data_IF_773120168191
#
_entry.id   IF_773120168191
#
_cell.length_a   1.000
_cell.length_b   1.000
_cell.length_c   1.000
_cell.angle_alpha   90.00
_cell.angle_beta   90.00
_cell.angle_gamma   90.00
#
_symmetry.space_group_name_H-M   'P 1'
#
loop_
_entity.id
_entity.type
_entity.pdbx_description
1 polymer ?
#
# COMPACT_ATOMS: atom_id res chain seq x y z
N UNK A 1 -3.11 28.45 19.92
CA UNK A 1 -3.75 27.34 20.30
C UNK A 1 -4.81 27.34 19.05
N UNK A 2 -4.40 26.72 18.19
CA UNK A 2 -5.01 26.63 16.96
C UNK A 2 -5.94 25.31 16.98
N UNK A 3 -7.36 25.54 16.60
CA UNK A 3 -8.20 24.30 16.50
C UNK A 3 -7.42 23.28 15.33
N UNK A 4 -7.61 22.60 15.67
CA UNK A 4 -7.23 21.57 14.68
C UNK A 4 -9.38 20.85 14.09
N UNK A 5 -9.26 21.96 13.18
CA UNK A 5 -9.99 20.79 12.25
C UNK A 5 -10.69 19.48 11.95
N UNK A 6 -11.71 19.19 11.98
CA UNK A 6 -11.78 17.66 12.14
C UNK A 6 -11.52 17.45 10.78
N UNK A 7 -10.11 16.84 10.89
CA UNK A 7 -9.45 15.70 9.58
C UNK A 7 -10.29 14.81 10.03
N UNK A 8 -10.32 13.92 8.88
CA UNK A 8 -10.73 12.11 8.89
C UNK A 8 -9.46 11.94 8.81
N UNK A 9 -9.03 11.08 9.68
CA UNK A 9 -7.57 10.01 9.85
C UNK A 9 -8.27 8.90 9.18
N UNK A 10 -7.04 8.61 8.49
CA UNK A 10 -6.88 7.66 7.45
C UNK A 10 -7.26 6.10 8.24
N UNK A 11 -7.36 5.98 9.46
CA UNK A 11 -7.61 5.16 10.37
C UNK A 11 -9.18 4.09 10.31
N UNK A 12 -8.99 3.43 9.77
CA UNK A 12 -10.35 2.44 10.37
C UNK A 12 -10.33 1.10 11.25
N UNK A 13 -11.14 1.34 12.55
CA UNK A 13 -10.86 0.41 13.19
C UNK A 13 -11.25 -0.57 12.69
N UNK A 14 -12.61 -0.78 12.19
CA UNK A 14 -13.42 -2.29 12.24
C UNK A 14 -13.18 -3.27 10.98
N UNK A 15 -11.54 -2.87 9.98
CA UNK A 15 -9.85 -3.16 9.61
C UNK A 15 -9.80 -3.75 10.04
N UNK A 16 -9.76 -5.20 10.34
CA UNK A 16 -8.42 -5.73 10.64
C UNK A 16 -7.33 -5.77 10.73
N UNK A 17 -6.80 -5.51 9.09
CA UNK A 17 -5.70 -5.03 8.73
C UNK A 17 -5.28 -3.68 8.16
N UNK A 18 -6.17 -2.80 9.15
CA UNK A 18 -5.80 -1.81 9.35
C UNK A 18 -4.24 -0.72 9.82
N UNK A 19 -3.50 -2.03 10.17
CA UNK A 19 -2.11 -1.57 10.43
C UNK A 19 -1.36 -1.40 9.29
N UNK A 20 -1.43 -1.98 8.22
CA UNK A 20 -0.67 -2.20 7.01
C UNK A 20 -0.62 -0.90 6.76
N UNK A 21 -1.61 0.08 6.47
CA UNK A 21 -1.94 1.84 5.81
C UNK A 21 -1.05 2.28 6.69
N UNK A 22 -1.36 2.01 8.30
CA UNK A 22 -0.30 2.97 8.68
C UNK A 22 1.45 2.72 9.20
N UNK A 23 1.47 1.66 8.87
CA UNK A 23 2.97 1.30 8.66
C UNK A 23 3.27 1.98 7.06
N UNK A 24 2.41 1.49 6.02
CA UNK A 24 3.03 2.28 4.85
C UNK A 24 3.49 3.82 4.93
N UNK A 25 2.05 4.40 5.29
CA UNK A 25 2.49 5.70 5.94
C UNK A 25 3.68 6.49 6.56
N UNK A 26 3.68 5.58 7.90
CA UNK A 26 5.00 5.83 8.85
C UNK A 26 6.36 5.85 7.66
N UNK A 27 5.95 5.06 7.40
CA UNK A 27 7.71 4.49 6.38
C UNK A 27 8.12 5.88 5.51
N UNK A 28 7.06 6.45 4.79
CA UNK A 28 7.13 7.21 4.03
C UNK A 28 7.12 8.63 4.62
N UNK A 29 6.38 8.93 5.65
CA UNK A 29 6.56 10.39 6.73
C UNK A 29 8.08 10.29 6.92
N UNK A 30 8.81 9.25 7.28
CA UNK A 30 10.42 9.18 7.79
C UNK A 30 11.42 9.70 6.25
N UNK A 31 10.59 9.18 4.80
CA UNK A 31 11.57 9.26 4.59
C UNK A 31 11.17 10.56 3.61
N UNK A 32 10.78 11.35 4.01
CA UNK A 32 10.26 12.84 3.28
C UNK A 32 10.54 13.71 4.47
N UNK A 33 11.21 13.40 5.43
CA UNK A 33 11.30 14.61 6.45
C UNK A 33 13.01 14.22 6.42
N UNK A 34 13.72 13.30 6.32
CA UNK A 34 14.65 13.14 6.07
C UNK A 34 15.29 13.70 4.65
N UNK A 35 16.13 14.96 4.29
CA UNK A 35 16.58 14.84 2.67
C UNK A 35 17.11 14.24 1.97
N UNK A 36 16.85 12.81 2.18
CA UNK A 36 17.42 11.56 1.59
C UNK A 36 17.83 11.70 -0.02
N UNK A 37 18.89 12.35 -0.36
CA UNK A 37 19.33 11.61 -1.60
C UNK A 37 18.97 9.89 -1.97
N UNK A 38 17.72 9.50 -2.36
CA UNK A 38 17.81 8.63 -2.73
C UNK A 38 18.35 8.05 -4.37
N UNK A 39 19.77 7.04 -4.35
CA UNK A 39 20.62 7.21 -5.17
C UNK A 39 20.30 6.16 -6.29
N UNK A 40 19.94 4.98 -5.50
CA UNK A 40 19.84 3.51 -5.76
C UNK A 40 18.35 2.87 -5.43
N UNK A 41 17.99 1.94 -5.24
CA UNK A 41 16.75 0.91 -5.43
C UNK A 41 17.39 0.37 -3.88
N UNK A 42 18.83 -0.17 -3.62
CA UNK A 42 19.26 -1.14 -2.66
C UNK A 42 18.78 0.10 -1.75
N UNK A 43 19.06 1.26 -1.83
CA UNK A 43 19.61 2.50 -0.97
C UNK A 43 18.13 2.52 -0.13
N UNK A 44 17.20 2.59 -0.94
CA UNK A 44 15.65 2.64 -0.49
C UNK A 44 15.60 1.26 -0.01
N UNK A 45 16.23 0.32 -0.18
CA UNK A 45 15.21 -1.09 0.32
C UNK A 45 16.43 -1.54 1.58
N UNK A 46 17.16 -0.95 1.76
CA UNK A 46 18.15 -0.92 2.78
C UNK A 46 17.28 0.36 3.94
N UNK A 47 17.25 1.30 3.66
CA UNK A 47 16.60 2.35 4.90
C UNK A 47 15.33 1.78 5.36
N UNK A 48 14.23 1.63 4.15
CA UNK A 48 13.18 1.07 4.25
C UNK A 48 12.59 -0.55 5.74
N UNK A 49 14.07 -0.65 5.49
CA UNK A 49 14.60 -2.48 6.11
C UNK A 49 14.88 -1.91 7.73
N UNK A 50 15.73 -0.40 7.92
CA UNK A 50 16.06 -0.10 8.57
C UNK A 50 14.44 1.02 9.90
N UNK A 51 13.55 1.53 8.63
CA UNK A 51 12.75 1.87 9.40
C UNK A 51 12.11 1.02 9.84
N UNK A 52 11.27 -0.47 9.34
CA UNK A 52 10.67 -1.56 9.91
C UNK A 52 11.21 -1.80 11.58
N UNK A 53 12.84 -2.33 11.12
CA UNK A 53 13.35 -2.27 12.14
C UNK A 53 13.13 -1.60 13.65
N UNK A 54 12.34 -0.44 13.25
CA UNK A 54 12.43 0.18 14.53
C UNK A 54 11.01 0.31 14.91
N UNK A 55 9.84 -0.05 14.33
CA UNK A 55 8.84 -0.47 14.65
C UNK A 55 8.29 -1.68 15.28
N UNK A 56 8.59 -2.37 16.69
CA UNK A 56 7.89 -3.80 16.44
C UNK A 56 7.27 -4.27 16.70
N UNK A 57 5.87 -2.81 16.92
CA UNK A 57 4.31 -3.13 16.87
C UNK A 57 4.42 -3.88 15.59
N UNK A 58 5.43 -4.04 14.24
CA UNK A 58 4.73 -4.65 13.53
C UNK A 58 5.39 -6.47 13.62
N UNK A 59 5.90 -6.86 14.71
CA UNK A 59 6.65 -8.22 14.77
C UNK A 59 5.71 -9.52 15.13
N UNK A 60 4.73 -9.03 15.03
CA UNK A 60 3.41 -9.95 15.00
C UNK A 60 2.61 -10.40 13.87
N UNK A 61 3.17 -9.87 12.25
CA UNK A 61 2.95 -10.39 11.63
C UNK A 61 4.29 -11.48 10.78
N UNK A 62 4.64 -11.78 11.33
CA UNK A 62 5.69 -12.97 11.00
C UNK A 62 6.89 -12.44 10.09
N UNK A 63 8.07 -12.10 10.46
CA UNK A 63 9.38 -12.54 10.56
C UNK A 63 10.25 -12.71 9.33
N UNK A 64 11.68 -11.80 9.07
CA UNK A 64 12.74 -12.03 8.33
C UNK A 64 12.71 -11.57 7.24
N UNK A 65 11.75 -11.46 6.65
CA UNK A 65 12.07 -11.17 4.95
C UNK A 65 13.11 -9.49 4.54
N UNK A 66 13.74 -9.68 4.58
CA UNK A 66 14.62 -8.19 4.40
C UNK A 66 14.57 -7.74 3.22
N UNK A 67 14.09 -6.63 2.69
CA UNK A 67 13.72 -6.07 1.70
C UNK A 67 14.68 -6.21 0.67
N UNK A 68 16.21 -5.60 1.30
CA UNK A 68 17.23 -5.60 0.43
C UNK A 68 17.92 -7.02 -0.04
N UNK A 69 16.91 -7.83 0.08
CA UNK A 69 17.56 -9.44 0.25
C UNK A 69 16.75 -9.98 -1.10
N UNK A 70 15.88 -9.07 -1.34
CA UNK A 70 14.75 -8.83 -2.88
C UNK A 70 14.41 -8.26 -4.03
N UNK A 71 15.85 -7.80 -3.83
CA UNK A 71 16.04 -6.31 -5.07
C UNK A 71 15.20 -7.08 -6.33
N UNK A 72 15.72 -8.18 -6.69
CA UNK A 72 15.76 -8.78 -7.91
C UNK A 72 14.17 -8.88 -8.23
N UNK A 73 13.45 -9.05 -7.00
CA UNK A 73 11.65 -8.40 -7.40
C UNK A 73 10.96 -7.23 -7.61
N UNK A 74 11.83 -6.46 -6.69
CA UNK A 74 11.67 -5.08 -6.78
C UNK A 74 11.63 -4.63 -7.80
N UNK A 75 13.07 -4.22 -8.29
CA UNK A 75 12.98 -3.93 -9.89
C UNK A 75 12.27 -3.49 -11.12
N UNK A 76 12.24 -5.21 -10.96
CA UNK A 76 10.94 -4.83 -12.40
C UNK A 76 9.60 -4.32 -12.38
N UNK A 77 9.22 -4.44 -10.67
CA UNK A 77 8.13 -3.57 -10.52
C UNK A 77 8.69 -1.97 -10.80
N UNK A 78 9.30 -1.46 -10.20
CA UNK A 78 9.65 -0.27 -10.56
C UNK A 78 9.75 -0.01 -12.18
N UNK A 79 10.24 -0.75 -13.10
CA UNK A 79 10.54 -0.45 -14.37
C UNK A 79 9.02 -0.58 -14.98
N UNK A 80 8.20 -1.50 -14.48
CA UNK A 80 7.23 -2.20 -15.12
C UNK A 80 5.90 -1.00 -15.76
N UNK A 81 5.35 -1.16 -17.10
CA UNK A 81 4.06 -0.68 -17.24
C UNK A 81 2.56 -1.25 -17.03
N UNK A 82 2.50 -2.34 -16.27
CA UNK A 82 1.79 -3.58 -16.10
C UNK A 82 0.84 -2.80 -15.99
N UNK A 83 -0.43 -3.47 -16.61
CA UNK A 83 -1.79 -3.08 -16.18
C UNK A 83 -2.63 -4.01 -15.16
N UNK A 84 -3.44 -3.51 -14.40
CA UNK A 84 -4.25 -4.27 -13.53
C UNK A 84 -4.47 -5.23 -13.62
N UNK A 85 -4.74 -5.97 -15.34
CA UNK A 85 -5.31 -6.83 -15.81
C UNK A 85 -4.57 -8.29 -15.72
N UNK A 86 -3.16 -7.71 -16.27
CA UNK A 86 -1.93 -8.24 -16.59
C UNK A 86 -1.68 -9.16 -14.31
N UNK A 87 -1.58 -8.03 -14.06
CA UNK A 87 -1.34 -8.32 -12.55
C UNK A 87 -2.28 -9.52 -12.15
N UNK A 88 -3.64 -9.41 -12.67
CA UNK A 88 -4.81 -10.33 -11.39
C UNK A 88 -4.51 -11.48 -12.30
N UNK A 89 -4.54 -11.75 -13.52
CA UNK A 89 -3.87 -13.17 -14.25
C UNK A 89 -3.13 -13.62 -13.52
N UNK A 90 -1.90 -13.49 -12.90
CA UNK A 90 -1.23 -13.52 -12.37
C UNK A 90 -1.22 -13.88 -10.50
N UNK A 91 -2.14 -12.92 -10.29
CA UNK A 91 -2.09 -13.38 -9.06
C UNK A 91 -3.05 -14.69 -8.06
N UNK A 92 -2.59 -14.68 -6.88
CA UNK A 92 -3.24 -16.20 -6.16
C UNK A 92 -4.84 -15.77 -5.95
N UNK A 93 -5.21 -14.55 -6.13
CA UNK A 93 -6.76 -14.36 -5.79
C UNK A 93 -7.71 -15.14 -6.34
N UNK A 94 -8.82 -15.59 -5.69
CA UNK A 94 -10.47 -16.08 -6.39
C UNK A 94 -10.71 -15.61 -7.01
N UNK A 95 -11.62 -15.57 -8.07
CA UNK A 95 -12.52 -14.90 -9.07
C UNK A 95 -13.07 -13.84 -8.47
N UNK A 96 -13.74 -14.33 -7.42
CA UNK A 96 -14.50 -13.05 -6.42
C UNK A 96 -13.64 -12.01 -6.15
N UNK A 97 -12.63 -12.15 -5.60
CA UNK A 97 -11.23 -11.39 -5.00
C UNK A 97 -10.87 -10.41 -6.07
N UNK A 98 -10.64 -11.02 -7.21
CA UNK A 98 -10.01 -10.28 -8.65
C UNK A 98 -10.94 -9.30 -8.95
N UNK A 99 -12.04 -9.41 -9.24
CA UNK A 99 -13.35 -8.78 -9.16
C UNK A 99 -13.38 -7.76 -8.76
N UNK A 100 -13.45 -7.88 -7.08
CA UNK A 100 -13.44 -6.77 -6.04
C UNK A 100 -12.41 -5.94 -5.80
N UNK A 101 -11.01 -6.16 -6.27
CA UNK A 101 -9.61 -5.20 -6.64
C UNK A 101 -9.84 -4.74 -7.65
N UNK A 102 -10.55 -4.90 -8.97
CA UNK A 102 -10.59 -4.49 -9.90
C UNK A 102 -12.11 -3.52 -9.98
N UNK A 103 -12.84 -3.25 -8.90
CA UNK A 103 -13.61 -2.73 -8.28
C UNK A 103 -13.13 -1.17 -7.22
N UNK A 104 -12.24 -1.50 -6.39
CA UNK A 104 -11.36 -1.05 -5.86
C UNK A 104 -10.04 0.12 -6.62
N UNK A 105 -9.41 -0.20 -7.54
CA UNK A 105 -9.25 0.56 -8.51
C UNK A 105 -10.09 1.74 -9.36
N UNK A 106 -11.07 1.11 -9.66
CA UNK A 106 -12.20 1.76 -10.28
C UNK A 106 -12.76 2.71 -9.54
N UNK A 107 -12.83 2.62 -8.26
CA UNK A 107 -13.42 2.94 -7.06
C UNK A 107 -12.29 4.37 -7.30
N UNK A 108 -11.09 4.30 -6.96
CA UNK A 108 -9.90 5.45 -6.72
C UNK A 108 -10.05 6.19 -8.01
N UNK A 109 -9.87 5.68 -9.27
CA UNK A 109 -9.91 6.24 -10.15
C UNK A 109 -11.07 7.16 -10.61
N UNK A 110 -12.35 6.75 -10.15
CA UNK A 110 -13.44 7.53 -10.33
C UNK A 110 -13.59 8.26 -9.51
N UNK A 111 -12.93 8.66 -8.39
CA UNK A 111 -13.27 9.49 -7.59
C UNK A 111 -12.06 10.18 -6.98
N UNK A 112 -11.07 10.59 -7.92
CA UNK A 112 -10.09 10.78 -7.89
C UNK A 112 -9.67 12.58 -8.20
N UNK A 113 -10.83 13.12 -8.17
CA UNK A 113 -10.96 14.68 -7.77
C UNK A 113 -11.87 14.87 -6.61
N UNK A 114 -12.45 13.89 -6.03
CA UNK A 114 -13.20 14.07 -5.10
C UNK A 114 -12.66 14.30 -3.85
N UNK A 115 -13.93 14.90 -2.46
CA UNK A 115 -12.81 15.03 -1.91
C UNK A 115 -12.85 13.89 -0.70
N UNK A 116 -11.47 13.94 -0.12
CA UNK A 116 -11.09 13.22 1.28
C UNK A 116 -11.78 12.40 1.77
N UNK A 117 -13.29 13.18 2.64
CA UNK A 117 -14.40 12.36 3.18
C UNK A 117 -14.97 11.68 2.47
N UNK A 118 -15.11 12.22 0.89
CA UNK A 118 -16.09 11.06 0.07
C UNK A 118 -15.52 10.09 -0.22
N UNK A 119 -13.87 9.70 -0.74
CA UNK A 119 -13.37 8.96 -0.92
C UNK A 119 -13.14 8.01 0.13
N UNK A 120 -12.94 8.58 1.65
CA UNK A 120 -12.79 8.16 2.85
C UNK A 120 -13.61 6.79 2.76
N UNK A 121 -15.35 7.66 2.64
CA UNK A 121 -16.22 6.81 3.27
C UNK A 121 -16.55 5.86 2.46
N UNK A 122 -16.34 5.86 1.04
CA UNK A 122 -16.45 4.77 -0.10
C UNK A 122 -15.46 3.71 0.25
N UNK A 123 -14.34 4.09 0.56
CA UNK A 123 -12.98 3.06 1.18
C UNK A 123 -13.21 2.12 2.18
N UNK A 124 -14.22 3.17 3.48
CA UNK A 124 -14.66 1.98 4.45
C UNK A 124 -16.32 1.30 3.94
N UNK A 125 -16.40 1.61 3.13
CA UNK A 125 -18.09 1.31 3.04
C UNK A 125 -17.52 -0.33 1.94
N UNK A 126 -16.52 -0.22 1.13
CA UNK A 126 -15.46 -1.08 0.27
C UNK A 126 -15.35 -2.19 1.78
N UNK A 127 -14.52 -1.58 2.17
CA UNK A 127 -13.63 -2.64 3.50
C UNK A 127 -15.06 -3.87 4.05
N UNK A 128 -15.93 -2.93 4.65
CA UNK A 128 -17.17 -3.70 5.50
C UNK A 128 -17.57 -4.72 4.24
N UNK A 129 -17.99 -3.98 2.79
CA UNK A 129 -18.59 -4.95 1.79
C UNK A 129 -17.21 -6.03 1.86
N UNK A 130 -16.07 -6.30 1.89
CA UNK A 130 -15.06 -7.38 1.98
C UNK A 130 -15.60 -8.52 3.29
N UNK A 131 -15.51 -7.62 4.26
CA UNK A 131 -15.51 -8.31 5.56
C UNK A 131 -16.83 -9.15 5.57
N UNK A 132 -18.14 -9.05 5.22
CA UNK A 132 -19.55 -9.68 4.90
C UNK A 132 -19.69 -10.63 3.78
N UNK A 133 -18.70 -10.45 2.84
CA UNK A 133 -18.82 -10.96 1.76
C UNK A 133 -18.02 -12.69 2.53
N UNK A 134 -19.33 -13.65 2.25
CA UNK A 134 -19.37 -14.88 2.63
C UNK A 134 -18.60 -15.63 1.12
N UNK A 135 -18.53 -15.49 0.28
CA UNK A 135 -17.83 -15.88 -1.16
C UNK A 135 -16.85 -15.50 -1.03
N UNK A 136 -15.95 -14.66 -0.38
CA UNK A 136 -14.08 -14.47 -0.39
C UNK A 136 -13.85 -15.39 1.15
N UNK A 137 -12.30 -16.08 0.44
CA UNK A 137 -11.99 -16.74 1.36
C UNK A 137 -11.05 -15.99 2.53
N UNK A 138 -10.74 -16.61 3.83
CA UNK A 138 -9.92 -15.65 4.58
C UNK A 138 -8.69 -14.89 4.24
N UNK A 139 -7.98 -15.71 2.97
CA UNK A 139 -7.06 -15.17 2.26
C UNK A 139 -7.24 -13.93 1.08
N UNK A 140 -8.11 -14.21 0.49
CA UNK A 140 -8.73 -13.08 -0.22
C UNK A 140 -8.67 -12.10 0.71
N UNK A 141 -9.71 -11.79 1.56
CA UNK A 141 -9.87 -10.73 2.99
C UNK A 141 -9.04 -10.52 3.50
N UNK A 142 -7.86 -10.95 3.86
CA UNK A 142 -6.79 -10.40 4.17
C UNK A 142 -5.90 -9.78 2.73
N UNK A 143 -5.90 -10.15 2.31
CA UNK A 143 -5.52 -9.47 0.53
C UNK A 143 -5.86 -8.41 0.42
N UNK A 144 -7.10 -8.00 0.18
CA UNK A 144 -8.00 -7.21 -0.31
C UNK A 144 -7.93 -5.66 1.15
N UNK A 145 -8.26 -6.38 2.27
CA UNK A 145 -8.16 -5.39 3.26
C UNK A 145 -7.15 -4.86 3.78
N UNK A 146 -5.89 -5.80 3.21
CA UNK A 146 -4.44 -4.85 3.33
C UNK A 146 -4.36 -3.86 2.24
N UNK A 147 -4.34 -4.27 1.50
CA UNK A 147 -4.34 -3.56 0.14
C UNK A 147 -5.43 -2.10 0.05
N UNK A 148 -6.59 -2.64 0.24
CA UNK A 148 -7.63 -1.57 0.56
C UNK A 148 -7.07 -0.11 1.69
N UNK A 149 -6.59 -0.72 3.04
CA UNK A 149 -5.90 0.12 3.64
C UNK A 149 -4.70 1.08 3.18
N UNK A 150 -3.80 0.28 2.81
CA UNK A 150 -2.52 1.09 2.43
C UNK A 150 -3.28 2.30 1.22
N UNK A 151 -4.46 1.42 0.24
CA UNK A 151 -4.59 2.89 -0.71
C UNK A 151 -5.45 3.94 0.40
N UNK A 152 -6.21 3.52 1.26
CA UNK A 152 -6.92 4.54 1.64
C UNK A 152 -5.46 5.66 3.09
N UNK A 153 -4.62 5.28 2.99
CA UNK A 153 -3.49 5.74 3.72
C UNK A 153 -2.99 6.88 2.48
N UNK A 154 -2.33 6.16 1.79
CA UNK A 154 -1.77 6.60 0.12
C UNK A 154 -2.95 7.81 -0.39
N UNK A 155 -3.96 7.57 -0.20
CA UNK A 155 -5.11 8.90 -0.85
C UNK A 155 -5.17 9.84 0.10
N UNK A 156 -5.12 9.72 1.17
CA UNK A 156 -5.09 10.77 2.50
C UNK A 156 -3.82 11.80 2.08
N UNK A 157 -2.36 10.88 1.72
CA UNK A 157 -1.03 11.26 1.55
C UNK A 157 -1.05 12.23 0.16
N UNK A 158 -1.79 11.52 -1.22
CA UNK A 158 -1.67 12.65 -2.27
C UNK A 158 -2.44 13.82 -1.92
N UNK A 159 -3.24 13.77 -0.87
CA UNK A 159 -3.77 15.25 -0.82
C UNK A 159 -3.22 16.04 0.12
N UNK A 160 -2.65 15.99 0.63
CA UNK A 160 -1.43 16.31 1.48
C UNK A 160 0.25 16.96 0.65
N UNK A 161 0.54 15.88 -0.14
CA UNK A 161 1.37 16.02 -1.23
C UNK A 161 1.26 15.29 -2.92
N UNK A 162 1.09 16.45 -3.55
CA UNK A 162 -0.42 16.15 -5.02
C UNK A 162 1.27 15.19 -5.58
N UNK A 163 2.49 15.25 -5.62
CA UNK A 163 3.39 14.47 -6.25
C UNK A 163 3.32 13.12 -5.64
N UNK A 164 2.45 12.72 -4.87
CA UNK A 164 2.29 11.16 -4.51
C UNK A 164 1.47 10.49 -5.00
N UNK A 165 1.92 9.68 -5.73
CA UNK A 165 0.80 8.64 -6.53
C UNK A 165 0.15 7.73 -5.81
N UNK A 166 -0.97 7.28 -6.18
CA UNK A 166 -1.53 6.12 -5.41
C UNK A 166 -1.52 4.97 -6.56
N UNK A 167 -1.13 4.06 -6.53
CA UNK A 167 -1.28 3.11 -7.63
C UNK A 167 -2.15 1.66 -6.90
N UNK A 168 -3.13 1.69 -7.12
CA UNK A 168 -3.75 0.24 -6.83
C UNK A 168 -2.98 -1.31 -7.29
N UNK A 169 -2.72 -0.66 -8.58
CA UNK A 169 -2.12 -1.60 -9.55
C UNK A 169 -0.30 -1.54 -8.96
N UNK A 170 0.36 -1.05 -8.55
CA UNK A 170 1.73 -1.19 -8.10
C UNK A 170 1.53 -1.97 -6.41
N UNK A 171 0.49 -1.57 -5.75
CA UNK A 171 0.20 -1.71 -4.03
C UNK A 171 -0.10 -3.65 -4.81
N UNK A 172 -0.65 -3.80 -5.25
CA UNK A 172 -1.15 -4.88 -5.57
C UNK A 172 -0.17 -5.84 -6.43
N UNK A 173 0.66 -4.91 -6.99
CA UNK A 173 2.07 -6.25 -7.53
C UNK A 173 3.09 -6.46 -6.29
N UNK A 174 3.48 -5.85 -5.53
CA UNK A 174 4.48 -6.12 -4.37
C UNK A 174 3.56 -6.92 -3.42
N UNK A 175 2.47 -6.72 -2.87
CA UNK A 175 1.85 -7.41 -2.10
C UNK A 175 1.54 -9.34 -2.80
N UNK A 176 1.55 -9.40 -4.33
CA UNK A 176 1.20 -10.52 -4.58
C UNK A 176 2.76 -11.02 -4.81
N UNK A 177 4.16 -10.10 -5.34
CA UNK A 177 5.02 -10.67 -5.39
C UNK A 177 5.94 -10.84 -4.12
N UNK A 178 5.46 -10.95 -2.83
CA UNK A 178 5.85 -11.17 -1.36
C UNK A 178 5.82 -12.53 -0.82
N UNK A 179 5.27 -13.38 -1.52
CA UNK A 179 4.85 -14.48 -1.66
C UNK A 179 3.87 -14.51 -0.15
N UNK A 180 2.99 -13.66 -0.15
CA UNK A 180 1.83 -13.68 0.71
C UNK A 180 2.62 -13.11 1.84
N UNK A 181 3.78 -12.78 2.54
CA UNK A 181 4.10 -12.06 3.30
C UNK A 181 3.65 -10.42 3.39
N UNK A 182 2.82 -10.14 3.80
CA UNK A 182 1.83 -8.88 4.02
C UNK A 182 3.15 -7.53 4.37
N UNK A 183 4.18 -7.81 5.01
CA UNK A 183 5.32 -6.77 5.52
C UNK A 183 6.10 -6.58 4.68
N UNK A 184 6.64 -7.72 3.58
CA UNK A 184 7.30 -7.64 2.83
C UNK A 184 6.97 -6.94 1.82
N UNK A 185 5.48 -7.81 1.36
CA UNK A 185 4.91 -6.68 0.63
C UNK A 185 4.88 -4.93 0.90
N UNK A 186 4.49 -4.72 2.10
CA UNK A 186 4.72 -3.29 2.08
C UNK A 186 5.62 -2.92 2.46
N UNK A 187 6.52 -3.44 2.48
CA UNK A 187 7.86 -2.93 2.48
C UNK A 187 8.49 -2.26 0.62
N UNK A 188 7.87 -3.54 0.03
CA UNK A 188 8.06 -3.42 -1.57
C UNK A 188 7.20 -1.98 -1.81
N UNK A 189 6.04 -2.08 -1.65
CA UNK A 189 5.33 -1.24 -2.14
C UNK A 189 5.43 0.08 -1.46
N UNK A 190 6.68 0.45 -0.56
CA UNK A 190 7.09 1.52 -0.24
C UNK A 190 8.06 1.96 -0.82
N UNK A 191 9.07 0.85 -1.12
CA UNK A 191 10.26 1.11 -2.14
C UNK A 191 9.95 1.35 -3.43
N UNK A 192 9.12 0.91 -4.12
CA UNK A 192 8.78 1.19 -5.29
C UNK A 192 7.81 2.87 -5.70
N UNK A 193 7.01 3.20 -4.59
CA UNK A 193 6.96 4.51 -4.54
C UNK A 193 7.54 6.01 -3.94
N UNK A 194 8.84 5.41 -3.75
CA UNK A 194 10.06 6.51 -3.33
C UNK A 194 10.91 6.02 -4.11
N UNK A 195 11.03 5.32 -4.96
CA UNK A 195 11.82 4.97 -6.08
C UNK A 195 10.79 5.68 -7.58
N UNK A 196 9.85 5.73 -7.45
CA UNK A 196 9.13 6.32 -8.63
C UNK A 196 9.21 8.13 -8.47
N UNK A 197 9.13 8.79 -7.12
CA UNK A 197 8.57 9.42 -6.72
C UNK A 197 10.53 10.51 -6.66
N UNK A 198 11.45 9.63 -6.77
CA UNK A 198 12.75 10.19 -6.95
C UNK A 198 13.28 9.52 -8.01
N UNK A 199 12.65 9.47 -9.05
CA UNK A 199 13.20 9.02 -10.38
C UNK A 199 13.97 7.78 -10.68
N UNK A 200 14.64 6.71 -9.60
CA UNK A 200 15.16 6.10 -9.46
C UNK A 200 14.68 4.71 -9.98
N UNK A 201 15.78 4.46 -11.44
CA UNK A 201 15.11 3.49 -11.90
C UNK A 201 16.60 1.96 -12.34
N UNK A 202 17.95 2.55 -11.71
CA UNK A 202 18.52 1.10 -11.63
C UNK A 202 20.00 1.58 -10.57
#
# INVERSE_FOLDING_TARGET
>A
MTMRENQADAENPDNPYDAAGSFYSKILDIIDTDSLELNSVEHAAVLIDSIADTYPELDGMANDAVLHQRLHQITPIISSDAELDDVLLSSILGTEARTSLLQLSELVELHAEDTYQELYALLVSYEQGIQGNSALSNSDKQILLTISSVVRYSTERKRKDKDWETSVTKIAQTVFASDQNVVLGLKMAAAVGICQKHSVRE
#
